data_IF_707150163993
#
_entry.id   IF_707150163993
#
_cell.length_a   1.000
_cell.length_b   1.000
_cell.length_c   1.000
_cell.angle_alpha   90.00
_cell.angle_beta   90.00
_cell.angle_gamma   90.00
#
_symmetry.space_group_name_H-M   'P 1'
#
loop_
_entity.id
_entity.type
_entity.pdbx_description
1 polymer ?
#
# COMPACT_ATOMS: atom_id res chain seq x y z
N UNK A 1 -2.75 -8.09 -5.59
CA UNK A 1 -1.98 -9.53 -6.04
C UNK A 1 -0.65 -9.83 -6.16
N UNK A 2 -0.30 -8.51 -7.13
CA UNK A 2 1.30 -8.87 -7.39
C UNK A 2 2.45 -9.12 -6.10
N UNK A 3 2.34 -8.73 -5.43
CA UNK A 3 3.44 -9.23 -3.99
C UNK A 3 2.81 -10.48 -3.22
N UNK A 4 1.68 -11.06 -3.91
CA UNK A 4 0.82 -12.20 -3.64
C UNK A 4 1.27 -13.32 -4.44
N UNK A 5 1.56 -13.18 -5.36
CA UNK A 5 2.20 -13.77 -6.55
C UNK A 5 3.90 -13.73 -6.25
N UNK A 6 3.88 -12.82 -5.81
CA UNK A 6 5.63 -13.17 -5.55
C UNK A 6 6.32 -13.77 -3.75
N UNK A 7 5.11 -14.10 -3.14
CA UNK A 7 4.91 -14.57 -2.15
C UNK A 7 5.16 -16.13 -2.16
N UNK A 8 4.51 -16.60 -3.85
CA UNK A 8 4.45 -17.53 -4.45
C UNK A 8 5.49 -18.03 -4.84
N UNK A 9 5.83 -17.59 -5.42
CA UNK A 9 6.97 -17.63 -6.63
C UNK A 9 8.34 -16.66 -6.42
N UNK A 10 8.50 -16.62 -4.71
CA UNK A 10 9.90 -16.19 -4.31
C UNK A 10 11.28 -16.14 -5.24
N UNK A 11 11.65 -17.18 -6.07
CA UNK A 11 12.97 -17.41 -6.74
C UNK A 11 12.88 -17.07 -8.05
N UNK A 12 11.43 -16.97 -8.71
CA UNK A 12 11.38 -16.74 -10.06
C UNK A 12 10.86 -15.06 -10.11
N UNK A 13 10.78 -14.77 -8.99
CA UNK A 13 9.72 -13.14 -9.39
C UNK A 13 10.84 -12.28 -9.61
N UNK A 14 12.00 -12.43 -9.13
CA UNK A 14 12.78 -11.32 -8.57
C UNK A 14 13.61 -10.83 -9.74
N UNK A 15 13.74 -12.00 -10.83
CA UNK A 15 14.55 -12.09 -12.15
C UNK A 15 13.23 -11.85 -13.13
N UNK A 16 12.35 -11.80 -13.26
CA UNK A 16 11.20 -11.36 -14.11
C UNK A 16 9.81 -10.89 -13.64
N UNK A 17 10.44 -9.30 -12.42
CA UNK A 17 9.28 -8.73 -12.25
C UNK A 17 8.70 -7.89 -13.62
N UNK A 18 8.03 -8.09 -14.21
CA UNK A 18 7.40 -7.15 -15.38
C UNK A 18 6.51 -6.87 -15.28
N UNK A 19 6.83 -5.09 -15.65
CA UNK A 19 5.27 -4.60 -15.58
C UNK A 19 4.32 -4.74 -16.75
N UNK A 20 4.20 -6.09 -17.14
CA UNK A 20 3.26 -6.91 -17.78
C UNK A 20 2.35 -7.15 -16.40
N UNK A 21 2.65 -7.57 -15.65
CA UNK A 21 1.53 -7.60 -14.82
C UNK A 21 0.19 -6.70 -14.62
N UNK A 22 0.67 -5.25 -14.39
CA UNK A 22 0.25 -4.30 -13.98
C UNK A 22 -0.58 -3.91 -15.44
N UNK A 23 0.07 -3.97 -16.79
CA UNK A 23 -0.61 -3.31 -18.02
C UNK A 23 -1.39 -4.24 -18.24
N UNK A 24 -1.56 -5.96 -17.70
CA UNK A 24 -2.62 -7.00 -17.95
C UNK A 24 -3.69 -6.65 -17.29
N UNK A 25 -3.38 -6.20 -16.22
CA UNK A 25 -4.61 -6.25 -15.27
C UNK A 25 -5.11 -4.69 -15.64
N UNK A 26 -4.49 -3.69 -15.49
CA UNK A 26 -4.74 -2.28 -16.18
C UNK A 26 -5.98 -2.27 -17.93
N UNK A 27 -5.84 -3.39 -18.38
CA UNK A 27 -6.17 -3.85 -19.76
C UNK A 27 -7.77 -3.90 -19.06
N UNK A 28 -7.62 -5.21 -18.38
CA UNK A 28 -8.85 -6.30 -18.13
C UNK A 28 -9.91 -4.76 -18.04
N UNK A 29 -9.37 -4.35 -16.94
CA UNK A 29 -10.76 -3.35 -15.68
C UNK A 29 -10.82 -2.29 -17.17
N UNK A 30 -9.91 -1.66 -17.87
CA UNK A 30 -10.49 -0.89 -19.22
C UNK A 30 -11.32 -1.58 -19.73
N UNK A 31 -11.22 -3.12 -20.20
CA UNK A 31 -12.22 -3.61 -21.33
C UNK A 31 -13.53 -3.90 -20.22
N UNK A 32 -13.03 -4.54 -19.11
CA UNK A 32 -14.85 -4.32 -18.55
C UNK A 32 -15.23 -3.47 -18.24
N UNK A 33 -14.62 -1.97 -18.30
CA UNK A 33 -15.43 -0.89 -17.43
C UNK A 33 -16.21 -0.93 -18.97
N UNK A 34 -15.51 -0.64 -20.20
CA UNK A 34 -16.44 -0.37 -21.67
C UNK A 34 -17.57 -1.62 -21.90
N UNK A 35 -17.16 -2.55 -21.67
CA UNK A 35 -18.52 -3.41 -21.64
C UNK A 35 -19.59 -3.41 -20.60
N UNK A 36 -19.16 -2.75 -19.69
CA UNK A 36 -20.36 -2.47 -18.62
C UNK A 36 -21.14 -1.00 -19.16
N UNK A 37 -20.38 0.01 -19.57
CA UNK A 37 -20.71 1.01 -20.02
C UNK A 37 -21.48 0.68 -21.03
N UNK A 38 -20.93 -0.17 -22.02
CA UNK A 38 -22.25 -0.46 -23.49
C UNK A 38 -23.31 -1.22 -22.57
N UNK A 39 -23.43 -1.94 -21.72
CA UNK A 39 -24.49 -2.66 -21.30
C UNK A 39 -25.53 -2.09 -20.65
N UNK A 40 -25.23 -0.58 -20.25
CA UNK A 40 -25.26 0.45 -19.47
C UNK A 40 -26.28 1.67 -20.27
N UNK A 41 -25.91 1.59 -21.38
CA UNK A 41 -26.27 2.64 -22.53
C UNK A 41 -27.39 1.72 -23.23
N UNK A 42 -27.20 0.26 -23.81
CA UNK A 42 -27.56 -0.33 -25.00
C UNK A 42 -29.73 -1.11 -23.90
N UNK A 43 -29.54 -0.91 -22.62
CA UNK A 43 -30.71 -1.69 -21.72
C UNK A 43 -31.94 -0.76 -21.47
N UNK A 44 -32.92 -1.29 -21.64
CA UNK A 44 -33.84 -0.43 -21.53
C UNK A 44 -34.07 0.04 -19.93
N UNK A 45 -34.34 0.99 -19.18
CA UNK A 45 -34.31 1.54 -18.13
C UNK A 45 -35.02 0.32 -16.63
N UNK A 46 -35.88 -0.61 -17.13
CA UNK A 46 -36.28 -1.79 -16.32
C UNK A 46 -35.09 -2.52 -15.99
N UNK A 47 -34.32 -2.62 -16.76
CA UNK A 47 -33.61 -3.99 -17.51
C UNK A 47 -32.11 -3.59 -17.10
N UNK A 48 -31.61 -2.36 -17.26
CA UNK A 48 -30.68 -1.33 -16.44
C UNK A 48 -30.19 -1.78 -15.16
N UNK A 49 -31.68 -1.65 -14.14
CA UNK A 49 -31.11 -1.63 -13.10
C UNK A 49 -31.60 -3.12 -12.24
N UNK A 50 -31.91 -3.55 -13.00
CA UNK A 50 -31.69 -5.41 -13.08
C UNK A 50 -30.59 -5.85 -12.90
N UNK A 51 -29.23 -5.62 -14.22
CA UNK A 51 -28.56 -5.93 -14.76
C UNK A 51 -27.57 -5.10 -13.31
N UNK A 52 -27.42 -3.71 -12.96
CA UNK A 52 -26.80 -2.85 -12.22
C UNK A 52 -26.87 -4.06 -11.15
N UNK A 53 -27.97 -4.29 -10.62
CA UNK A 53 -28.12 -5.37 -9.09
C UNK A 53 -27.51 -6.47 -9.20
N UNK A 54 -27.23 -7.22 -10.36
CA UNK A 54 -26.61 -8.67 -10.48
C UNK A 54 -25.16 -7.66 -10.48
N UNK A 55 -24.36 -7.33 -10.89
CA UNK A 55 -23.50 -7.16 -11.09
C UNK A 55 -23.03 -6.58 -10.24
N UNK A 56 -23.25 -5.74 -8.61
CA UNK A 56 -23.05 -4.91 -7.86
C UNK A 56 -22.90 -6.27 -6.76
N UNK A 57 -23.57 -7.50 -7.00
CA UNK A 57 -23.89 -8.83 -5.97
C UNK A 57 -22.56 -9.46 -6.61
N UNK A 58 -22.32 -9.61 -7.86
CA UNK A 58 -20.78 -10.16 -8.55
C UNK A 58 -19.97 -9.18 -7.80
N UNK A 59 -19.60 -8.20 -8.20
CA UNK A 59 -18.60 -7.42 -7.75
C UNK A 59 -18.32 -7.37 -5.93
N UNK A 60 -19.75 -7.38 -5.26
CA UNK A 60 -19.76 -8.00 -3.55
C UNK A 60 -19.23 -9.28 -3.22
N UNK A 61 -19.97 -9.92 -3.83
CA UNK A 61 -18.48 -11.56 -3.82
C UNK A 61 -17.58 -11.42 -4.33
N UNK A 62 -17.13 -11.06 -5.37
CA UNK A 62 -15.57 -11.43 -5.32
C UNK A 62 -14.81 -10.17 -4.71
N UNK A 63 -15.39 -9.05 -3.71
CA UNK A 63 -14.60 -8.38 -2.75
C UNK A 63 -14.38 -9.14 -1.05
N UNK A 64 -15.90 -10.36 -1.23
CA UNK A 64 -15.87 -11.20 -0.05
C UNK A 64 -14.43 -12.27 0.04
N UNK A 65 -14.84 -12.82 -1.04
CA UNK A 65 -13.65 -13.96 -1.72
C UNK A 65 -12.05 -13.45 -1.40
N UNK A 66 -12.01 -11.90 -2.24
CA UNK A 66 -10.72 -11.29 -2.34
C UNK A 66 -10.05 -10.98 -0.38
N UNK A 67 -11.05 -10.83 0.21
CA UNK A 67 -10.47 -10.57 1.68
C UNK A 67 -10.34 -11.83 2.31
N UNK A 68 -10.96 -12.94 1.83
CA UNK A 68 -11.08 -14.44 2.40
C UNK A 68 -9.25 -15.18 1.77
N UNK A 69 -9.30 -15.04 0.90
CA UNK A 69 -7.91 -15.23 0.16
C UNK A 69 -6.95 -14.48 0.66
N UNK A 70 -7.17 -13.59 0.81
CA UNK A 70 -5.90 -12.65 1.59
C UNK A 70 -5.29 -12.50 3.05
N UNK A 71 -6.79 -12.71 4.04
CA UNK A 71 -6.31 -13.40 5.36
C UNK A 71 -5.72 -14.93 5.42
N UNK A 72 -6.32 -15.31 4.49
CA UNK A 72 -5.28 -17.11 4.39
C UNK A 72 -4.26 -17.01 3.58
N UNK A 73 -3.69 -15.85 3.16
CA UNK A 73 -2.26 -15.77 2.81
C UNK A 73 -1.46 -14.89 3.94
N UNK A 74 -1.84 -14.09 4.58
CA UNK A 74 -1.56 -13.61 5.43
C UNK A 74 -1.52 -14.58 6.84
N UNK A 75 -1.91 -15.64 7.00
CA UNK A 75 -2.27 -16.60 7.95
C UNK A 75 -0.81 -17.77 7.53
N UNK A 76 -1.22 -18.04 5.85
CA UNK A 76 0.23 -18.73 5.34
C UNK A 76 1.49 -18.29 5.89
N UNK A 77 1.51 -17.00 5.23
CA UNK A 77 3.01 -16.50 4.87
C UNK A 77 3.14 -16.15 6.85
N UNK A 78 2.37 -15.80 7.64
CA UNK A 78 3.52 -15.55 9.18
C UNK A 78 3.59 -17.58 9.75
N UNK A 79 2.76 -18.71 9.18
CA UNK A 79 3.28 -19.81 9.91
C UNK A 79 4.48 -20.17 9.08
N UNK A 80 4.78 -19.69 7.36
CA UNK A 80 5.84 -20.09 6.75
C UNK A 80 7.27 -19.00 7.62
N UNK A 81 6.84 -17.49 8.07
CA UNK A 81 7.85 -17.04 8.39
C UNK A 81 7.98 -17.89 9.92
N UNK A 82 7.37 -17.96 11.09
CA UNK A 82 7.57 -19.06 11.99
C UNK A 82 8.65 -19.97 11.93
N UNK A 83 8.22 -20.55 11.20
CA UNK A 83 8.84 -22.30 10.78
C UNK A 83 10.27 -22.46 10.25
N UNK A 84 10.57 -20.88 9.67
CA UNK A 84 11.63 -20.28 8.95
C UNK A 84 12.71 -19.98 10.08
N UNK A 85 11.97 -19.73 10.97
CA UNK A 85 12.78 -18.29 11.99
C UNK A 85 13.38 -19.26 13.32
N UNK A 86 12.28 -20.62 13.67
CA UNK A 86 12.74 -21.64 13.98
C UNK A 86 14.10 -22.39 13.88
N UNK A 87 13.70 -23.19 12.49
CA UNK A 87 15.32 -23.28 11.46
C UNK A 87 16.54 -22.39 11.69
N UNK A 88 17.26 -22.25 12.78
CA UNK A 88 18.19 -21.31 12.51
C UNK A 88 19.82 -21.80 11.94
N UNK A 89 19.64 -23.14 11.47
CA UNK A 89 21.09 -23.69 11.07
C UNK A 89 21.91 -23.02 9.15
N UNK A 90 20.92 -22.11 8.70
CA UNK A 90 21.58 -21.90 7.20
C UNK A 90 21.71 -19.88 7.03
N UNK A 91 22.80 -19.69 6.57
CA UNK A 91 23.19 -17.94 6.49
C UNK A 91 22.43 -17.56 4.82
N UNK A 92 22.56 -18.63 4.23
CA UNK A 92 21.80 -18.74 2.95
C UNK A 92 20.64 -18.16 2.98
N UNK A 93 19.63 -18.29 3.95
CA UNK A 93 17.99 -17.91 4.08
C UNK A 93 18.11 -16.34 4.84
N UNK A 94 19.33 -15.85 4.85
CA UNK A 94 19.07 -14.09 5.32
C UNK A 94 17.76 -13.42 4.44
N UNK A 95 18.17 -13.49 3.01
CA UNK A 95 17.40 -12.99 2.01
C UNK A 95 15.80 -13.19 1.77
N UNK A 96 15.45 -14.11 1.42
CA UNK A 96 14.19 -14.71 2.04
C UNK A 96 13.77 -14.83 3.42
N UNK A 97 14.36 -14.39 4.39
CA UNK A 97 13.52 -14.23 5.64
C UNK A 97 13.46 -12.58 5.68
N UNK A 98 13.87 -11.50 5.32
CA UNK A 98 13.77 -10.42 4.81
C UNK A 98 12.64 -10.15 3.62
N UNK A 99 12.82 -10.59 2.98
CA UNK A 99 11.58 -10.53 1.71
C UNK A 99 10.36 -11.23 2.30
N UNK A 100 10.39 -12.14 3.18
CA UNK A 100 9.08 -12.73 4.00
C UNK A 100 8.58 -11.57 4.80
N UNK A 101 9.50 -11.31 5.83
CA UNK A 101 9.12 -10.12 6.63
C UNK A 101 8.52 -8.75 6.05
N UNK A 102 9.03 -8.72 4.90
CA UNK A 102 8.99 -7.15 3.95
C UNK A 102 7.16 -8.04 3.65
N UNK A 103 7.47 -9.00 2.80
CA UNK A 103 5.76 -9.06 2.45
C UNK A 103 4.72 -8.72 3.36
N UNK A 104 4.69 -9.72 4.94
CA UNK A 104 3.65 -9.64 5.78
C UNK A 104 3.81 -8.19 6.50
N UNK A 105 4.26 -7.50 6.09
CA UNK A 105 4.71 -6.09 6.88
C UNK A 105 3.98 -5.17 6.14
N UNK A 106 3.93 -5.35 4.56
CA UNK A 106 3.27 -4.72 3.25
C UNK A 106 1.96 -5.28 3.15
N UNK A 107 1.52 -6.89 3.43
CA UNK A 107 0.67 -7.17 3.47
C UNK A 107 -0.59 -6.47 4.35
N UNK A 108 0.04 -6.47 5.92
CA UNK A 108 -0.92 -5.62 6.97
C UNK A 108 -0.76 -4.41 6.95
N UNK A 109 -0.51 -3.67 5.73
CA UNK A 109 -0.23 -2.10 5.21
C UNK A 109 -1.64 -2.33 4.30
N UNK A 110 -1.97 -3.03 3.93
CA UNK A 110 -3.19 -3.13 2.94
C UNK A 110 -4.42 -3.86 3.19
N UNK A 111 -4.56 -4.47 4.53
CA UNK A 111 -5.70 -4.31 5.20
C UNK A 111 -6.98 -3.21 5.57
N UNK A 112 -6.52 -1.82 5.87
CA UNK A 112 -7.59 -0.92 6.06
C UNK A 112 -7.90 -0.52 4.73
N UNK A 113 -6.91 -0.68 3.65
CA UNK A 113 -7.33 -0.23 2.00
C UNK A 113 -8.28 -1.35 1.41
N UNK A 114 -8.33 -2.42 1.89
CA UNK A 114 -9.41 -3.70 1.46
C UNK A 114 -10.78 -3.77 2.45
N UNK A 115 -10.26 -3.48 3.42
CA UNK A 115 -12.01 -3.31 4.77
C UNK A 115 -12.30 -2.24 3.72
N UNK A 116 -12.07 -0.82 3.76
CA UNK A 116 -12.63 0.26 3.09
C UNK A 116 -12.96 -0.17 1.46
N UNK A 117 -12.60 -0.83 0.60
CA UNK A 117 -13.16 -1.27 -0.59
C UNK A 117 -14.20 -2.39 -0.43
N UNK A 118 -14.03 -3.32 0.60
CA UNK A 118 -15.39 -4.19 0.53
C UNK A 118 -16.53 -3.37 1.49
N UNK A 119 -16.14 -2.37 2.49
CA UNK A 119 -17.33 -1.15 3.19
C UNK A 119 -17.76 -0.39 2.05
N UNK A 120 -17.33 -0.02 0.65
CA UNK A 120 -17.72 0.77 -0.47
C UNK A 120 -18.18 -0.38 -1.28
N UNK A 121 -17.94 -1.66 -1.51
CA UNK A 121 -19.12 -2.22 -2.03
C UNK A 121 -20.35 -2.44 -1.19
N UNK A 122 -20.19 -2.82 -0.03
CA UNK A 122 -21.65 -3.00 0.53
C UNK A 122 -22.05 -2.01 0.40
N UNK A 123 -21.76 -0.81 0.29
CA UNK A 123 -22.40 0.30 0.78
C UNK A 123 -23.34 1.14 -0.83
N UNK A 124 -22.43 0.68 -1.75
CA UNK A 124 -22.82 0.39 -2.85
C UNK A 124 -24.39 -0.26 -3.79
N UNK A 125 -24.09 -1.66 -2.72
CA UNK A 125 -24.74 -2.49 -2.85
C UNK A 125 -26.01 -2.27 -2.07
N UNK A 126 -26.35 -1.51 -1.03
CA UNK A 126 -27.89 -1.39 -0.41
C UNK A 126 -28.09 0.11 -1.31
N UNK A 127 -27.36 0.77 -1.78
CA UNK A 127 -28.12 1.84 -2.98
C UNK A 127 -28.66 1.54 -4.15
N UNK A 128 -28.04 0.74 -4.55
CA UNK A 128 -28.65 0.00 -5.81
C UNK A 128 -30.08 -1.12 -5.49
N UNK A 129 -30.10 -1.35 -4.27
CA UNK A 129 -31.00 -2.96 -4.05
C UNK A 129 -31.89 -2.18 -3.68
N UNK A 130 -31.80 -1.45 -2.88
CA UNK A 130 -33.40 -0.20 -1.85
C UNK A 130 -33.99 0.16 -3.06
N UNK A 131 -33.08 1.28 -3.88
CA UNK A 131 -34.64 1.55 -5.23
C UNK A 131 -34.91 0.30 -6.07
N UNK A 132 -34.34 -0.87 -6.31
CA UNK A 132 -34.75 -1.64 -7.23
C UNK A 132 -36.09 -2.50 -6.88
N UNK A 133 -35.84 -3.08 -5.65
CA UNK A 133 -36.69 -3.49 -5.28
C UNK A 133 -38.10 -2.48 -4.50
N UNK A 134 -38.20 -1.00 -4.78
CA UNK A 134 -39.17 -0.23 -4.26
C UNK A 134 -39.14 -0.51 -2.73
N UNK A 135 -38.21 -0.70 -2.19
CA UNK A 135 -38.20 -1.09 -0.77
C UNK A 135 -38.27 0.41 0.01
N UNK A 136 -38.06 1.62 -0.47
CA UNK A 136 -38.22 2.60 -0.38
C UNK A 136 -39.32 3.52 -1.24
N UNK A 137 -40.69 3.30 -0.61
CA UNK A 137 -41.89 3.54 -1.83
C UNK A 137 -42.23 4.83 -0.91
N UNK A 138 -41.77 5.92 -1.59
CA UNK A 138 -41.55 7.19 -0.83
C UNK A 138 -41.76 8.33 -1.59
N UNK A 139 -41.94 9.26 -1.37
CA UNK A 139 -42.23 11.41 -2.27
C UNK A 139 -40.34 11.15 -2.34
N UNK A 140 -40.47 11.63 -3.45
CA UNK A 140 -38.85 12.00 -4.50
C UNK A 140 -37.91 12.29 -2.85
N UNK A 141 -38.39 13.30 -2.06
CA UNK A 141 -37.16 13.65 -1.02
C UNK A 141 -36.47 12.61 -0.27
N UNK A 142 -37.57 11.42 0.16
CA UNK A 142 -36.42 10.12 0.75
C UNK A 142 -35.88 9.52 -0.40
N UNK A 143 -36.18 9.22 -1.96
CA UNK A 143 -35.32 8.67 -2.26
C UNK A 143 -33.99 9.54 -3.05
N UNK A 144 -34.37 10.81 -2.89
CA UNK A 144 -33.18 12.13 -2.96
C UNK A 144 -31.93 11.41 -1.58
N UNK A 145 -32.55 11.45 -0.16
CA UNK A 145 -32.05 10.88 0.79
C UNK A 145 -31.44 9.79 1.31
N UNK A 146 -32.01 8.45 0.54
CA UNK A 146 -31.21 7.77 0.40
C UNK A 146 -30.17 7.50 -0.53
N UNK A 147 -30.51 8.11 -1.88
CA UNK A 147 -29.53 8.33 -2.41
C UNK A 147 -28.03 9.27 -2.11
N UNK A 148 -28.34 10.39 -1.10
CA UNK A 148 -27.16 11.24 -1.13
C UNK A 148 -26.55 10.66 -0.28
N UNK A 149 -27.72 10.20 0.76
CA UNK A 149 -26.75 9.25 2.21
C UNK A 149 -25.84 8.05 1.74
N UNK A 150 -25.84 7.43 0.87
CA UNK A 150 -25.17 6.32 0.46
C UNK A 150 -23.99 6.88 -0.70
N UNK A 151 -24.14 8.40 -1.55
CA UNK A 151 -22.65 8.47 -2.72
C UNK A 151 -22.41 8.97 -1.50
N UNK A 152 -22.95 10.28 -0.49
CA UNK A 152 -21.45 10.90 0.28
C UNK A 152 -20.83 9.74 1.17
N UNK A 153 -20.91 9.03 1.89
CA UNK A 153 -19.91 7.51 2.57
C UNK A 153 -19.16 7.36 1.59
N UNK A 154 -19.98 7.07 -0.20
CA UNK A 154 -18.81 6.10 -0.64
C UNK A 154 -18.15 6.98 -1.50
N UNK A 155 -18.17 8.27 -1.41
CA UNK A 155 -16.95 9.62 -1.84
C UNK A 155 -16.19 9.45 -0.66
N UNK A 156 -16.33 9.81 0.69
CA UNK A 156 -15.77 10.06 1.61
C UNK A 156 -14.89 8.49 2.00
N UNK A 157 -14.98 7.21 1.67
CA UNK A 157 -14.48 6.35 1.52
C UNK A 157 -13.53 6.12 0.68
N UNK A 158 -13.62 6.02 -0.58
CA UNK A 158 -12.98 6.05 -1.47
C UNK A 158 -11.77 7.39 -1.61
N UNK A 159 -11.98 8.39 -0.99
CA UNK A 159 -10.74 9.18 -0.27
C UNK A 159 -9.74 8.61 0.79
N UNK A 160 -10.49 7.63 1.69
CA UNK A 160 -10.15 7.56 2.88
C UNK A 160 -9.11 5.97 2.15
N UNK A 161 -9.74 5.44 0.97
CA UNK A 161 -9.02 4.44 0.62
C UNK A 161 -7.69 4.51 -0.04
N UNK A 162 -7.11 6.06 -0.70
CA UNK A 162 -6.28 6.69 -1.51
C UNK A 162 -5.43 7.51 0.26
N UNK A 163 -6.01 7.74 1.06
CA UNK A 163 -5.44 8.26 2.05
C UNK A 163 -4.59 7.34 2.96
N UNK A 164 -5.38 5.68 3.02
CA UNK A 164 -4.43 4.97 3.93
C UNK A 164 -3.21 3.95 2.85
N UNK A 165 -3.23 4.41 1.76
CA UNK A 165 -2.60 3.71 0.96
C UNK A 165 -1.48 5.20 0.93
N UNK A 166 -1.52 6.48 1.12
CA UNK A 166 -0.28 7.40 1.55
C UNK A 166 -0.05 7.18 2.67
N UNK A 167 -0.91 6.83 3.84
CA UNK A 167 -0.37 6.53 5.69
C UNK A 167 0.18 5.63 5.91
N UNK A 168 0.14 4.75 5.42
CA UNK A 168 0.45 3.36 5.41
C UNK A 168 1.84 3.08 4.30
N UNK A 169 1.95 3.33 3.93
CA UNK A 169 2.72 3.10 2.81
C UNK A 169 4.17 4.31 3.20
N UNK A 170 5.11 3.51 3.40
CA UNK A 170 6.39 4.39 4.54
C UNK A 170 7.16 4.96 3.30
N UNK A 171 7.32 4.73 2.01
CA UNK A 171 7.69 5.69 0.76
C UNK A 171 6.72 6.57 0.70
N UNK A 172 5.95 6.36 0.22
CA UNK A 172 4.71 7.83 0.18
C UNK A 172 4.20 8.24 1.05
N UNK A 173 4.26 8.21 1.97
CA UNK A 173 4.51 8.78 3.53
C UNK A 173 5.38 9.70 3.66
N UNK A 174 6.53 9.25 3.46
CA UNK A 174 7.90 10.30 3.81
C UNK A 174 7.58 11.22 2.64
N UNK A 175 6.89 10.96 1.04
CA UNK A 175 7.47 12.27 0.13
C UNK A 175 5.77 13.32 0.32
N UNK A 176 5.00 12.13 0.81
CA UNK A 176 3.67 13.46 1.36
C UNK A 176 3.97 14.42 2.50
N UNK A 177 4.92 13.64 3.41
CA UNK A 177 5.32 14.94 4.58
C UNK A 177 6.06 15.87 3.80
N UNK A 178 7.34 15.21 2.99
CA UNK A 178 7.98 16.81 2.38
C UNK A 178 7.78 17.26 1.17
N UNK A 179 6.45 16.92 0.69
CA UNK A 179 5.06 17.77 -0.22
C UNK A 179 4.10 18.80 0.71
N UNK A 180 4.17 18.03 2.11
CA UNK A 180 3.02 18.69 2.64
C UNK A 180 4.08 20.21 3.43
N UNK A 181 5.31 19.97 3.85
CA UNK A 181 6.35 20.59 4.19
C UNK A 181 6.71 21.63 3.21
N UNK A 182 6.93 21.54 1.82
CA UNK A 182 7.28 22.13 0.52
C UNK A 182 5.43 23.84 0.83
N UNK A 183 4.64 22.77 1.14
CA UNK A 183 3.45 23.90 0.85
C UNK A 183 3.42 25.18 1.69
N UNK A 184 3.53 24.24 2.98
CA UNK A 184 3.71 25.08 4.13
C UNK A 184 4.50 25.89 4.67
N UNK A 185 6.46 25.76 4.10
CA UNK A 185 7.39 26.44 3.90
C UNK A 185 7.12 27.50 3.05
N UNK A 186 6.01 27.25 1.67
CA UNK A 186 5.91 28.29 0.76
C UNK A 186 5.56 29.25 1.54
N UNK A 187 4.18 29.15 2.31
CA UNK A 187 3.32 30.23 3.28
C UNK A 187 3.97 30.86 4.15
N UNK A 188 5.67 30.63 4.14
CA UNK A 188 6.52 31.35 5.66
C UNK A 188 7.21 31.96 5.30
N UNK A 189 7.96 31.62 3.90
CA UNK A 189 9.13 32.24 2.92
C UNK A 189 8.97 33.51 2.50
N UNK A 190 8.04 34.07 2.76
CA UNK A 190 7.52 36.10 2.29
C UNK A 190 7.50 36.87 3.35
N UNK A 191 7.96 36.13 4.66
CA UNK A 191 8.22 37.43 5.48
C UNK A 191 9.58 37.16 5.92
N UNK A 192 11.35 37.03 5.26
CA UNK A 192 12.36 36.96 5.57
C UNK A 192 13.02 38.16 4.58
N UNK A 193 12.63 38.87 5.12
CA UNK A 193 14.00 40.45 5.02
C UNK A 193 15.25 40.06 4.13
N UNK A 194 15.08 40.22 3.24
CA UNK A 194 16.64 40.82 2.92
C UNK A 194 17.75 41.08 3.89
N UNK A 195 18.63 40.02 4.13
CA UNK A 195 19.79 40.24 4.76
C UNK A 195 21.03 40.11 3.80
N UNK A 196 22.01 41.40 4.20
CA UNK A 196 22.97 41.52 2.95
C UNK A 196 23.93 40.32 3.43
N UNK A 197 24.51 39.86 2.22
CA UNK A 197 25.35 38.91 2.05
C UNK A 197 26.67 39.11 2.87
N UNK A 198 26.89 38.50 3.46
CA UNK A 198 28.07 38.14 4.10
C UNK A 198 28.83 36.62 4.39
N UNK A 199 29.69 36.47 3.34
CA UNK A 199 30.57 35.89 3.64
C UNK A 199 30.53 33.82 3.24
N UNK A 200 30.49 34.03 2.00
CA UNK A 200 30.85 32.42 1.49
C UNK A 200 32.49 31.88 2.95
N UNK A 201 32.16 30.75 3.88
CA UNK A 201 32.32 29.53 4.56
C UNK A 201 32.59 28.45 3.52
N UNK A 202 33.52 27.97 2.83
CA UNK A 202 33.88 26.67 2.34
C UNK A 202 33.09 25.81 3.25
N UNK A 203 31.76 25.12 2.96
CA UNK A 203 30.81 24.09 4.18
C UNK A 203 31.63 22.42 3.12
N UNK A 204 32.21 22.18 3.70
CA UNK A 204 32.58 20.28 3.55
C UNK A 204 31.54 19.58 2.95
N UNK A 205 31.24 19.09 1.75
CA UNK A 205 30.38 17.48 2.00
C UNK A 205 29.96 17.17 2.39
N UNK A 206 28.72 17.13 3.75
CA UNK A 206 28.58 16.38 4.68
C UNK A 206 28.03 14.89 3.84
N UNK A 207 28.63 13.81 3.96
CA UNK A 207 28.05 12.69 3.44
C UNK A 207 26.93 12.34 4.56
N UNK A 208 25.47 12.24 3.62
CA UNK A 208 24.26 11.21 4.24
C UNK A 208 24.12 9.96 4.09
N UNK A 209 24.40 9.48 5.04
CA UNK A 209 23.62 8.04 5.04
C UNK A 209 22.28 7.95 4.15
N UNK A 210 22.05 6.92 4.10
CA UNK A 210 20.81 6.04 3.21
C UNK A 210 19.59 6.58 3.86
N UNK A 211 19.51 6.67 5.27
CA UNK A 211 18.87 6.64 6.09
C UNK A 211 18.62 8.31 6.77
N UNK A 212 19.34 9.00 6.16
CA UNK A 212 19.20 10.60 6.40
C UNK A 212 19.86 10.97 7.14
N UNK A 213 20.61 10.22 8.37
CA UNK A 213 20.93 10.36 9.79
C UNK A 213 22.74 10.89 8.73
N UNK A 214 23.01 12.39 9.40
CA UNK A 214 24.46 12.55 9.32
C UNK A 214 25.42 11.56 9.59
N UNK A 215 26.18 11.20 9.44
CA UNK A 215 27.72 10.46 9.07
C UNK A 215 28.28 11.48 10.41
N UNK A 216 28.18 11.32 11.40
CA UNK A 216 29.32 12.04 12.07
C UNK A 216 30.72 11.19 11.60
N UNK A 217 31.10 12.26 10.37
CA UNK A 217 32.89 11.67 10.20
C UNK A 217 33.46 12.51 11.18
N UNK A 218 33.78 11.62 12.43
CA UNK A 218 35.24 12.21 13.49
C UNK A 218 35.96 11.90 12.40
N UNK A 219 36.83 13.36 12.73
CA UNK A 219 38.03 13.68 12.12
C UNK A 219 39.04 12.42 12.05
N UNK A 220 38.81 11.70 13.01
CA UNK A 220 40.63 10.82 12.57
C UNK A 220 39.71 9.80 11.42
N UNK A 221 39.05 9.65 10.85
CA UNK A 221 38.66 8.82 9.36
C UNK A 221 38.48 7.66 9.05
N UNK A 222 39.37 6.61 10.44
CA UNK A 222 39.49 5.26 10.48
C UNK A 222 39.10 4.57 11.33
N UNK A 223 38.92 5.10 12.43
CA UNK A 223 38.75 4.23 13.63
C UNK A 223 37.43 3.81 14.20
N UNK A 224 36.43 4.49 14.12
CA UNK A 224 35.09 4.07 13.90
C UNK A 224 34.33 3.11 13.44
N UNK A 225 34.53 3.21 12.21
CA UNK A 225 34.10 2.02 11.14
C UNK A 225 34.76 1.04 11.77
N UNK A 226 35.87 0.93 11.68
CA UNK A 226 36.72 -0.50 11.84
C UNK A 226 36.37 -0.45 13.25
N UNK A 227 36.58 -0.17 14.53
CA UNK A 227 35.91 -0.42 15.67
C UNK A 227 34.35 -1.19 15.43
N UNK A 228 33.44 -1.10 14.23
CA UNK A 228 32.03 -1.23 14.42
C UNK A 228 31.82 -2.81 13.39
N UNK A 229 33.05 -2.81 12.57
CA UNK A 229 33.09 -3.73 11.67
C UNK A 229 34.23 -5.20 12.54
N UNK A 230 34.71 -4.40 13.16
CA UNK A 230 35.84 -5.53 14.39
C UNK A 230 34.74 -6.11 15.64
N UNK A 231 33.49 -5.08 15.99
CA UNK A 231 32.81 -5.64 16.80
C UNK A 231 31.69 -6.65 16.35
N UNK A 232 31.34 -6.28 14.98
CA UNK A 232 30.87 -7.61 14.03
C UNK A 232 31.51 -8.99 13.90
N UNK A 233 33.10 -8.55 13.26
CA UNK A 233 33.69 -9.48 13.37
C UNK A 233 33.99 -10.91 14.34
N UNK A 234 34.44 -9.97 15.23
CA UNK A 234 34.07 -10.90 17.01
C UNK A 234 33.27 -11.70 17.39
N UNK A 235 32.35 -10.49 17.29
CA UNK A 235 30.97 -11.56 17.34
C UNK A 235 30.79 -12.67 16.32
N UNK A 236 31.12 -12.70 15.00
CA UNK A 236 31.25 -13.64 14.12
C UNK A 236 31.95 -14.69 14.16
N UNK A 237 33.48 -14.55 14.86
CA UNK A 237 34.13 -15.24 14.84
C UNK A 237 34.37 -16.33 16.41
N UNK A 238 33.71 -15.76 17.24
CA UNK A 238 32.88 -16.23 18.63
C UNK A 238 32.12 -17.40 18.26
N UNK A 239 31.26 -17.75 17.73
CA UNK A 239 30.39 -18.51 16.71
C UNK A 239 30.84 -19.71 16.21
N UNK A 240 32.15 -19.62 14.85
CA UNK A 240 32.53 -20.57 14.61
C UNK A 240 33.37 -21.54 15.44
N UNK A 241 33.68 -21.18 16.38
CA UNK A 241 35.05 -21.83 17.52
C UNK A 241 34.02 -22.73 18.51
N UNK A 242 32.72 -22.42 18.30
CA UNK A 242 31.56 -22.77 19.62
C UNK A 242 31.29 -24.24 19.13
N UNK A 243 31.22 -24.32 17.40
CA UNK A 243 30.16 -25.53 16.67
C UNK A 243 31.16 -26.75 16.12
N UNK A 244 32.69 -26.25 16.23
CA UNK A 244 33.62 -27.42 15.96
C UNK A 244 34.23 -27.91 17.16
#
# INVERSE_FOLDING_TARGET
MERLLATIWVINYENNRSCWFTFIWVTVDVVVTVINAYFFTNSSSSNNLLVTVIWQFILSTIGIIEIYIFFKLLKYNNKVYFERKSSALDEQKLTGRYQLSENIRTTKQLIPTLCLHVCVNIIGGISVVLPYFNLVTSPFGILFCVNFLSFVPITYLTFLIELSMILYHPFLKRDFKKFIKNILICKNSKNNKITPEEQKSEDKDQLKDIRGGQLLINESGTLEADRHFQSIQAAWGTKILKNS
#
